data_IF_393626852825
#
_entry.id   IF_393626852825
#
_cell.length_a   1.000
_cell.length_b   1.000
_cell.length_c   1.000
_cell.angle_alpha   90.00
_cell.angle_beta   90.00
_cell.angle_gamma   90.00
#
_symmetry.space_group_name_H-M   'P 1'
#
loop_
_entity.id
_entity.type
_entity.pdbx_description
1 polymer ?
#
# COMPACT_ATOMS: atom_id res chain seq x y z
N UNK A 1 6.01 27.76 -18.49
CA UNK A 1 7.25 26.99 -18.86
C UNK A 1 8.33 26.37 -18.51
N UNK A 2 8.22 26.50 -17.32
CA UNK A 2 9.71 25.70 -16.48
C UNK A 2 9.82 24.46 -15.52
N UNK A 3 9.06 23.57 -15.99
CA UNK A 3 8.89 22.08 -15.87
C UNK A 3 9.93 21.19 -16.30
N UNK A 4 10.50 21.59 -17.08
CA UNK A 4 11.57 20.33 -17.73
C UNK A 4 13.26 20.32 -17.84
N UNK A 5 13.50 21.25 -16.92
CA UNK A 5 15.17 21.41 -16.61
C UNK A 5 15.67 20.38 -15.58
N UNK A 6 14.68 19.96 -14.76
CA UNK A 6 15.27 19.09 -13.55
C UNK A 6 15.43 17.67 -13.52
N UNK A 7 14.99 17.33 -14.41
CA UNK A 7 14.86 15.62 -14.74
C UNK A 7 16.31 14.92 -15.56
N UNK A 8 16.97 15.91 -16.44
CA UNK A 8 17.88 15.75 -16.83
C UNK A 8 18.99 15.08 -16.19
N UNK A 9 18.86 13.99 -14.75
CA UNK A 9 19.78 13.84 -13.82
C UNK A 9 19.57 12.36 -12.82
N UNK A 10 18.14 12.20 -13.32
CA UNK A 10 17.56 11.43 -12.38
C UNK A 10 17.00 9.88 -12.57
N UNK A 11 17.58 9.00 -12.39
CA UNK A 11 16.71 7.45 -12.65
C UNK A 11 15.64 7.14 -12.68
N UNK A 12 14.77 8.08 -11.76
CA UNK A 12 13.42 8.05 -11.35
C UNK A 12 12.70 8.90 -10.69
N UNK A 13 11.65 9.31 -10.77
CA UNK A 13 10.64 10.31 -10.30
C UNK A 13 9.58 9.13 -9.80
N UNK A 14 9.26 8.74 -8.26
CA UNK A 14 8.44 7.99 -7.92
C UNK A 14 7.30 8.93 -7.19
N UNK A 15 6.05 9.73 -7.43
CA UNK A 15 5.19 10.31 -7.00
C UNK A 15 4.32 8.75 -5.56
N UNK A 16 4.47 10.00 -4.74
CA UNK A 16 3.39 9.62 -3.56
C UNK A 16 3.18 9.90 -2.68
N UNK A 17 1.45 10.02 -2.91
CA UNK A 17 0.12 10.77 -2.64
C UNK A 17 -0.44 10.24 -1.34
N UNK A 18 -1.18 10.74 -0.60
CA UNK A 18 -1.62 10.70 0.44
C UNK A 18 -3.15 11.00 0.11
N UNK A 19 -4.06 10.77 0.64
CA UNK A 19 -5.53 11.26 0.53
C UNK A 19 -6.33 10.85 2.02
N UNK A 20 -7.47 11.70 1.39
CA UNK A 20 -8.88 11.27 2.62
C UNK A 20 -7.99 11.75 4.38
N UNK A 21 -8.89 11.70 5.01
CA UNK A 21 -8.50 11.97 6.41
C UNK A 21 -7.75 13.66 6.68
N UNK A 22 -6.93 13.99 7.20
CA UNK A 22 -6.11 14.67 7.50
C UNK A 22 -5.43 15.30 6.20
N UNK A 23 -5.15 14.57 5.71
CA UNK A 23 -4.43 14.89 4.41
C UNK A 23 -5.20 15.89 3.46
N UNK A 24 -6.80 15.63 3.47
CA UNK A 24 -7.53 16.61 2.52
C UNK A 24 -7.38 17.97 3.28
N UNK A 25 -6.73 18.54 4.20
CA UNK A 25 -6.57 19.30 5.05
C UNK A 25 -5.05 20.10 4.41
N UNK A 26 -3.75 19.13 4.08
CA UNK A 26 -3.01 18.79 3.71
C UNK A 26 -1.71 19.04 4.74
N UNK A 27 -2.73 18.26 6.06
CA UNK A 27 -1.87 18.16 7.01
C UNK A 27 -1.30 16.52 7.25
N UNK A 28 -0.40 16.20 7.62
CA UNK A 28 -0.24 14.84 8.07
C UNK A 28 0.22 15.00 9.32
N UNK A 29 0.08 13.81 10.33
CA UNK A 29 1.00 13.90 11.61
C UNK A 29 2.21 13.48 11.17
N UNK A 30 3.29 14.35 11.78
CA UNK A 30 4.44 14.52 11.59
C UNK A 30 5.40 13.11 12.00
N UNK A 31 5.06 12.96 13.18
CA UNK A 31 5.52 10.84 13.48
C UNK A 31 5.49 10.07 12.44
N UNK A 32 4.32 9.75 12.32
CA UNK A 32 3.77 8.72 11.19
C UNK A 32 4.08 8.99 9.34
N UNK A 33 4.20 10.37 9.01
CA UNK A 33 5.02 11.35 8.27
C UNK A 33 6.47 10.09 8.07
N UNK A 34 7.28 10.92 9.21
CA UNK A 34 8.18 10.84 9.23
C UNK A 34 8.79 9.22 9.12
N UNK A 35 8.32 8.13 9.81
CA UNK A 35 7.79 6.58 9.57
C UNK A 35 7.50 6.62 8.30
N UNK A 36 6.69 6.86 7.70
CA UNK A 36 6.58 6.68 6.00
C UNK A 36 7.85 6.88 5.31
N UNK A 37 8.49 8.46 5.10
CA UNK A 37 9.44 8.76 4.58
C UNK A 37 10.42 7.85 4.57
N UNK A 38 11.21 7.26 6.07
CA UNK A 38 12.02 6.26 6.25
C UNK A 38 11.63 5.25 5.60
N UNK A 39 10.39 4.49 5.67
CA UNK A 39 10.03 3.28 4.81
C UNK A 39 10.41 3.44 3.22
N UNK A 40 9.68 4.33 2.76
CA UNK A 40 9.39 4.60 1.37
C UNK A 40 11.41 4.97 0.99
N UNK A 41 12.33 5.62 1.79
CA UNK A 41 13.67 6.09 1.46
C UNK A 41 14.55 4.44 1.13
N UNK A 42 14.21 3.48 2.08
CA UNK A 42 14.50 2.15 2.07
C UNK A 42 14.43 1.20 0.63
N UNK A 43 12.51 1.66 0.26
CA UNK A 43 12.03 0.65 -0.86
C UNK A 43 12.92 1.15 -1.85
N UNK A 44 13.00 2.76 -1.99
CA UNK A 44 13.21 3.10 -3.18
C UNK A 44 14.75 2.97 -3.37
N UNK A 45 15.16 3.27 -2.31
CA UNK A 45 16.85 3.03 -2.70
C UNK A 45 17.49 2.05 -2.79
N UNK A 46 16.79 0.98 -2.50
CA UNK A 46 17.28 -0.81 -2.82
C UNK A 46 16.38 -1.23 -4.17
N UNK A 47 15.43 -0.65 -4.30
CA UNK A 47 14.74 -0.74 -6.26
C UNK A 47 15.38 -0.08 -7.14
N UNK A 48 15.54 1.02 -6.78
CA UNK A 48 16.34 1.87 -7.47
C UNK A 48 17.86 1.61 -7.67
N UNK A 49 18.60 1.23 -6.84
CA UNK A 49 20.30 0.56 -6.66
C UNK A 49 19.73 -0.77 -7.76
N UNK A 50 19.28 -1.89 -7.30
CA UNK A 50 18.68 -3.03 -8.40
C UNK A 50 18.60 -2.40 -10.09
N UNK A 51 17.61 -1.50 -9.64
CA UNK A 51 17.65 -1.51 -11.71
C UNK A 51 18.42 -0.61 -12.22
N UNK A 52 19.54 0.01 -11.59
CA UNK A 52 19.96 0.62 -12.14
C UNK A 52 21.73 -0.04 -12.09
N UNK A 53 21.85 -1.20 -10.95
CA UNK A 53 23.46 -2.17 -10.99
C UNK A 53 22.87 -3.61 -11.39
N UNK A 54 21.56 -3.84 -11.90
CA UNK A 54 21.65 -5.51 -11.10
C UNK A 54 21.45 -6.42 -10.00
N UNK A 55 22.18 -5.49 -9.11
CA UNK A 55 22.65 -6.00 -7.97
C UNK A 55 21.86 -5.56 -6.87
N UNK A 56 21.50 -6.90 -6.20
CA UNK A 56 20.85 -6.66 -4.75
C UNK A 56 21.58 -6.51 -3.37
N UNK A 57 21.19 -5.09 -3.33
CA UNK A 57 22.22 -4.37 -1.79
C UNK A 57 21.62 -4.41 -0.52
N UNK A 58 22.08 -4.52 1.01
CA UNK A 58 21.22 -4.49 1.79
C UNK A 58 21.42 -3.42 2.36
N UNK A 59 23.06 -2.99 2.47
CA UNK A 59 23.89 -2.30 3.23
C UNK A 59 23.78 -0.29 2.38
N UNK A 60 22.69 0.36 3.01
CA UNK A 60 22.50 1.44 2.52
C UNK A 60 23.66 2.45 2.04
N UNK A 61 24.73 2.21 2.76
CA UNK A 61 26.26 3.01 2.45
C UNK A 61 27.10 2.35 1.24
N UNK A 62 26.22 1.07 1.02
CA UNK A 62 27.08 0.69 -0.20
C UNK A 62 26.20 0.63 -1.75
N UNK A 63 25.12 1.74 -1.49
CA UNK A 63 24.34 1.60 -3.17
C UNK A 63 24.80 3.01 -3.15
N UNK A 64 25.22 3.00 -4.66
CA UNK A 64 25.50 4.12 -5.71
C UNK A 64 23.92 5.16 -5.70
N UNK A 65 22.56 4.66 -5.52
CA UNK A 65 21.74 5.90 -5.38
C UNK A 65 21.96 6.41 -4.37
N UNK A 66 20.86 7.58 -4.89
CA UNK A 66 20.62 8.93 -3.66
C UNK A 66 18.89 8.65 -3.21
N UNK A 67 18.34 9.08 -3.17
CA UNK A 67 16.55 9.00 -2.70
C UNK A 67 16.79 10.95 -2.32
N UNK A 68 16.01 11.85 -2.80
CA UNK A 68 15.63 12.93 -2.60
C UNK A 68 14.03 12.72 -2.68
N UNK A 69 13.34 14.07 -1.91
CA UNK A 69 11.89 14.34 -2.06
C UNK A 69 12.21 15.85 -2.62
N UNK A 70 11.14 16.14 -3.60
CA UNK A 70 11.08 17.28 -3.45
C UNK A 70 9.67 18.30 -2.88
N UNK A 71 10.00 19.12 -2.51
CA UNK A 71 8.86 20.05 -2.18
C UNK A 71 7.48 18.79 -2.22
N UNK A 72 6.43 19.24 -1.39
CA UNK A 72 5.09 19.38 -1.78
C UNK A 72 4.79 20.17 -2.40
N UNK A 73 3.26 19.50 -3.56
CA UNK A 73 2.62 20.36 -4.41
C UNK A 73 1.59 20.72 -3.83
N UNK A 74 0.59 22.21 -3.72
CA UNK A 74 -0.10 22.51 -3.40
C UNK A 74 -1.27 22.19 -3.99
N UNK A 75 -2.16 21.22 -4.02
CA UNK A 75 -3.28 20.56 -4.00
C UNK A 75 -3.61 18.92 -3.51
N UNK A 76 -2.65 18.65 -2.86
CA UNK A 76 -2.97 17.26 -2.51
C UNK A 76 -1.71 17.00 -1.69
N UNK A 77 -1.96 16.11 -0.49
CA UNK A 77 -0.12 15.56 0.11
C UNK A 77 0.59 14.64 -0.69
N UNK A 78 1.34 15.48 -1.74
CA UNK A 78 1.84 14.71 -3.05
C UNK A 78 3.17 14.71 -2.78
N UNK A 79 4.20 13.64 -2.83
CA UNK A 79 5.83 14.31 -2.60
C UNK A 79 6.32 13.31 -4.11
N UNK A 80 7.51 14.10 -4.51
CA UNK A 80 8.13 13.47 -5.72
C UNK A 80 9.11 12.84 -4.91
N UNK A 81 9.21 11.74 -5.08
CA UNK A 81 10.69 10.75 -4.83
C UNK A 81 11.89 11.27 -6.00
N UNK A 82 12.79 11.50 -5.87
CA UNK A 82 14.15 11.49 -7.09
C UNK A 82 14.65 10.81 -6.45
N UNK A 83 14.69 9.01 -7.62
CA UNK A 83 16.11 8.35 -7.52
C UNK A 83 17.07 9.16 -8.15
N UNK A 84 18.57 9.57 -7.83
CA UNK A 84 19.31 9.69 -8.42
C UNK A 84 20.92 8.71 -8.41
N UNK A 85 21.30 8.29 -9.39
CA UNK A 85 22.40 7.72 -9.66
C UNK A 85 23.85 8.42 -9.70
N UNK A 86 24.91 7.81 -9.18
CA UNK A 86 26.20 8.33 -9.25
C UNK A 86 26.93 8.30 -11.06
N UNK A 87 26.45 7.25 -11.31
CA UNK A 87 27.21 6.97 -12.85
C UNK A 87 26.47 6.75 -14.14
N UNK A 88 27.14 7.20 -14.73
CA UNK A 88 26.17 7.34 -16.46
C UNK A 88 25.84 5.84 -17.61
N UNK A 89 26.43 4.93 -16.75
CA UNK A 89 25.68 3.65 -17.34
C UNK A 89 25.15 3.02 -16.39
N UNK A 90 23.12 3.06 -16.76
CA UNK A 90 22.60 2.39 -16.48
C UNK A 90 21.98 1.21 -16.96
N UNK A 91 21.78 0.12 -16.24
CA UNK A 91 21.42 -1.08 -16.76
C UNK A 91 19.97 -0.99 -17.35
N UNK A 92 18.53 -0.38 -17.22
CA UNK A 92 17.65 -0.15 -17.83
C UNK A 92 17.57 1.33 -18.52
N UNK A 93 18.28 2.10 -18.88
CA UNK A 93 18.29 3.19 -20.03
C UNK A 93 17.22 3.55 -20.21
N UNK A 94 16.78 4.36 -20.64
CA UNK A 94 15.29 4.66 -21.05
C UNK A 94 14.45 3.89 -19.95
N UNK A 95 14.19 3.36 -19.74
CA UNK A 95 12.66 2.65 -18.74
C UNK A 95 13.05 2.53 -17.38
N UNK A 96 13.99 3.13 -16.34
CA UNK A 96 14.34 2.93 -15.29
C UNK A 96 13.10 3.38 -14.68
N UNK A 97 12.58 4.31 -15.36
CA UNK A 97 11.40 4.95 -14.16
C UNK A 97 9.94 3.75 -14.02
N UNK A 98 9.34 3.52 -14.84
CA UNK A 98 8.48 2.64 -15.45
C UNK A 98 8.79 1.14 -14.54
N UNK A 99 10.07 0.52 -14.89
CA UNK A 99 10.66 -0.26 -14.01
C UNK A 99 10.59 -0.49 -12.41
N UNK A 100 11.25 0.83 -11.98
CA UNK A 100 11.11 1.31 -9.94
C UNK A 100 9.72 1.19 -10.18
N UNK A 101 8.84 1.79 -10.55
CA UNK A 101 7.55 2.38 -10.24
C UNK A 101 7.26 0.50 -10.57
N UNK A 102 7.06 0.02 -11.38
CA UNK A 102 6.75 -1.69 -11.48
C UNK A 102 6.64 -2.42 -10.48
N UNK A 103 8.40 -2.23 -10.11
CA UNK A 103 9.29 -3.27 -8.79
C UNK A 103 8.73 -2.63 -7.74
N UNK A 104 8.51 -1.87 -7.26
CA UNK A 104 8.22 -0.96 -5.78
C UNK A 104 6.23 -1.31 -5.84
N UNK A 105 5.77 -1.65 -6.92
CA UNK A 105 4.38 -1.71 -6.64
C UNK A 105 3.82 -3.16 -6.35
N UNK A 106 5.03 -3.88 -7.46
CA UNK A 106 5.47 -5.23 -7.18
C UNK A 106 5.47 -5.59 -5.46
N UNK A 107 6.70 -5.16 -5.14
CA UNK A 107 6.84 -5.12 -3.45
C UNK A 107 5.82 -5.23 -2.29
N UNK A 108 5.01 -4.42 -2.90
CA UNK A 108 3.27 -3.50 -1.75
C UNK A 108 2.59 -4.88 -2.26
N UNK A 109 2.24 -5.42 -3.69
CA UNK A 109 1.07 -6.04 -3.70
C UNK A 109 1.94 -7.25 -2.71
N UNK A 110 2.94 -7.50 -3.22
CA UNK A 110 3.46 -9.31 -2.23
C UNK A 110 3.51 -8.82 -0.41
N UNK A 111 3.87 -8.07 -0.11
CA UNK A 111 3.64 -7.32 1.35
C UNK A 111 2.03 -7.45 1.80
N UNK A 112 0.96 -7.07 1.29
CA UNK A 112 -0.18 -6.89 1.09
C UNK A 112 -1.13 -8.70 0.97
N UNK A 113 0.01 -9.27 0.32
CA UNK A 113 -0.58 -10.86 -0.13
C UNK A 113 -1.81 -11.18 -1.04
N UNK A 114 -2.09 -9.88 -1.76
CA UNK A 114 -3.17 -9.66 -2.64
C UNK A 114 -2.41 -10.19 -4.13
N UNK A 115 -3.09 -11.75 -4.12
CA UNK A 115 -2.43 -12.56 -5.10
C UNK A 115 -2.64 -12.27 -7.12
N UNK A 116 -3.67 -11.85 -7.17
CA UNK A 116 -3.77 -11.55 -8.55
C UNK A 116 -3.10 -10.32 -8.67
N UNK A 117 -3.01 -8.96 -7.85
CA UNK A 117 -2.36 -8.05 -8.62
C UNK A 117 -0.65 -8.01 -8.33
N UNK A 118 -0.38 -9.30 -7.59
CA UNK A 118 0.43 -9.29 -7.25
C UNK A 118 1.19 -10.52 -8.69
N UNK A 119 0.10 -11.08 -8.88
CA UNK A 119 0.88 -11.95 -10.65
C UNK A 119 0.81 -10.96 -11.83
N UNK A 120 -0.25 -10.07 -11.86
CA UNK A 120 -0.41 -9.00 -12.85
C UNK A 120 1.14 -8.16 -13.00
N UNK A 121 1.50 -7.83 -11.96
CA UNK A 121 3.16 -7.01 -11.72
C UNK A 121 4.10 -7.60 -12.32
N UNK A 122 3.94 -9.01 -11.69
CA UNK A 122 5.28 -9.82 -11.71
C UNK A 122 5.39 -10.42 -13.30
N UNK A 123 4.32 -10.51 -13.86
CA UNK A 123 4.41 -10.66 -15.29
C UNK A 123 4.64 -9.43 -16.07
N UNK A 124 4.17 -8.40 -15.63
CA UNK A 124 4.44 -7.16 -16.00
C UNK A 124 6.01 -6.99 -16.25
N UNK A 125 6.59 -7.19 -14.81
CA UNK A 125 8.43 -7.17 -14.72
C UNK A 125 9.00 -8.24 -15.73
N UNK A 126 8.42 -9.79 -15.58
CA UNK A 126 9.02 -10.51 -16.71
C UNK A 126 9.23 -9.79 -17.84
N UNK A 127 7.90 -9.35 -18.16
CA UNK A 127 8.32 -9.06 -19.70
C UNK A 127 9.32 -7.87 -20.26
N UNK A 128 9.51 -6.99 -18.94
CA UNK A 128 10.58 -5.83 -18.99
C UNK A 128 12.08 -6.39 -18.81
N UNK A 129 12.33 -7.26 -17.69
CA UNK A 129 13.18 -8.23 -17.17
C UNK A 129 14.01 -9.23 -18.42
N UNK A 130 12.91 -9.88 -19.28
CA UNK A 130 12.97 -10.65 -20.52
C UNK A 130 13.68 -9.88 -21.54
N UNK A 131 13.68 -8.40 -21.76
CA UNK A 131 14.24 -7.98 -22.93
C UNK A 131 16.11 -7.47 -22.55
N UNK A 132 16.40 -7.97 -21.37
CA UNK A 132 17.67 -7.70 -20.77
C UNK A 132 18.75 -8.67 -20.06
N UNK A 133 17.52 -10.06 -19.81
CA UNK A 133 18.52 -11.02 -18.55
C UNK A 133 18.52 -11.92 -19.98
N UNK A 134 19.45 -13.33 -19.96
CA UNK A 134 19.38 -14.72 -20.30
C UNK A 134 18.99 -15.32 -19.09
N UNK A 135 19.31 -14.91 -17.92
CA UNK A 135 19.13 -15.97 -16.63
C UNK A 135 17.41 -15.58 -15.91
N UNK A 136 17.13 -15.67 -16.10
CA UNK A 136 15.22 -15.31 -15.37
C UNK A 136 15.40 -15.62 -14.06
N UNK A 137 15.67 -17.19 -13.64
CA UNK A 137 15.52 -17.74 -12.29
C UNK A 137 16.44 -17.28 -11.71
N UNK A 138 17.70 -16.84 -12.04
CA UNK A 138 18.46 -16.37 -11.08
C UNK A 138 18.06 -14.84 -10.53
N UNK A 139 17.48 -14.03 -11.49
CA UNK A 139 16.18 -12.80 -11.08
C UNK A 139 15.08 -12.85 -10.38
N UNK A 140 14.79 -13.69 -10.64
CA UNK A 140 13.09 -13.82 -9.73
C UNK A 140 13.62 -14.05 -8.12
N UNK A 141 14.85 -15.27 -8.27
CA UNK A 141 15.38 -15.46 -6.36
C UNK A 141 15.82 -14.52 -5.88
N UNK A 142 16.68 -13.13 -6.68
CA UNK A 142 16.69 -11.97 -5.81
C UNK A 142 15.95 -11.19 -5.51
N UNK A 143 14.74 -11.11 -6.84
CA UNK A 143 13.69 -9.99 -6.64
C UNK A 143 12.71 -10.51 -4.93
N UNK A 144 12.41 -11.58 -4.87
CA UNK A 144 11.88 -12.87 -4.11
C UNK A 144 12.54 -12.39 -2.57
N UNK A 145 14.22 -12.63 -2.58
CA UNK A 145 14.76 -12.59 -1.55
C UNK A 145 14.85 -10.59 -1.31
N UNK A 146 14.73 -9.49 -2.03
CA UNK A 146 14.38 -8.28 -1.83
C UNK A 146 13.58 -7.79 -1.41
N UNK A 147 12.10 -8.56 -1.81
CA UNK A 147 10.86 -8.38 -1.34
C UNK A 147 10.96 -8.40 0.26
N UNK A 148 11.18 -9.65 0.79
CA UNK A 148 11.21 -10.86 1.82
C UNK A 148 12.11 -9.28 2.67
N UNK A 149 13.09 -9.54 2.42
CA UNK A 149 14.21 -8.08 3.14
C UNK A 149 13.14 -6.60 3.40
N UNK A 150 12.43 -6.33 2.60
CA UNK A 150 12.03 -5.01 2.50
C UNK A 150 10.88 -4.81 3.34
N UNK A 151 10.13 -6.10 3.66
CA UNK A 151 8.76 -6.08 4.35
C UNK A 151 9.01 -5.12 5.55
N UNK A 152 10.33 -4.70 6.08
CA UNK A 152 9.90 -3.97 7.73
C UNK A 152 10.02 -2.51 7.14
N UNK A 153 10.46 -2.57 6.25
CA UNK A 153 10.36 -1.05 5.34
C UNK A 153 8.85 -0.60 4.54
N UNK A 154 8.39 -1.47 3.97
CA UNK A 154 7.12 -1.52 3.70
C UNK A 154 5.95 -1.44 4.80
N UNK A 155 5.79 -2.20 5.95
CA UNK A 155 5.42 -1.74 7.29
C UNK A 155 5.07 -0.06 7.72
N UNK A 156 6.38 0.14 7.68
CA UNK A 156 6.71 1.79 8.05
C UNK A 156 6.22 2.45 6.57
N UNK A 157 6.75 2.36 5.83
CA UNK A 157 6.04 3.41 4.62
C UNK A 157 4.58 3.11 4.77
N UNK A 158 4.36 2.35 5.38
CA UNK A 158 1.95 2.47 5.67
C UNK A 158 1.68 3.43 6.50
N UNK A 159 3.00 4.01 7.46
CA UNK A 159 2.40 4.10 9.26
C UNK A 159 0.97 5.09 8.61
N UNK A 160 1.16 6.37 7.99
CA UNK A 160 -0.25 7.03 7.65
C UNK A 160 -1.33 6.47 7.43
N UNK A 161 -1.68 5.36 6.87
CA UNK A 161 -2.72 4.84 6.24
C UNK A 161 -3.87 4.60 7.39
N UNK A 162 -5.07 4.86 7.29
CA UNK A 162 -6.15 4.69 8.57
C UNK A 162 -5.57 5.82 10.03
N UNK A 163 -4.43 6.54 10.27
CA UNK A 163 -4.27 7.82 10.80
C UNK A 163 -4.68 8.98 10.19
N UNK A 164 -3.45 9.31 9.82
CA UNK A 164 -3.71 10.51 9.13
C UNK A 164 -4.11 10.72 7.77
N UNK A 165 -4.52 9.58 7.26
CA UNK A 165 -4.75 9.51 5.70
C UNK A 165 -5.58 8.07 5.35
N UNK A 166 -6.71 8.09 4.74
CA UNK A 166 -7.27 6.95 4.00
C UNK A 166 -6.88 5.98 3.18
N UNK A 167 -6.18 6.97 1.99
CA UNK A 167 -5.27 5.52 1.30
C UNK A 167 -4.23 6.64 0.93
N UNK A 168 -2.73 5.81 0.56
CA UNK A 168 -2.04 5.98 0.18
C UNK A 168 -1.42 5.28 -1.38
N UNK A 169 -1.50 6.41 -2.26
CA UNK A 169 -1.04 5.62 -4.17
C UNK A 169 0.83 5.70 -4.45
N UNK A 170 0.84 5.04 -4.28
CA UNK A 170 2.56 5.11 -4.68
C UNK A 170 2.80 4.60 -6.49
N UNK A 171 3.84 5.43 -6.64
CA UNK A 171 4.18 4.99 -8.45
C UNK A 171 3.36 5.45 -9.50
N UNK A 172 2.25 6.14 -9.14
CA UNK A 172 0.99 7.25 -9.45
C UNK A 172 -0.59 5.68 -9.69
N UNK A 173 0.16 4.95 -9.22
CA UNK A 173 -1.20 3.54 -9.93
C UNK A 173 -1.77 2.35 -8.44
N UNK A 174 -0.42 2.48 -7.86
CA UNK A 174 -0.96 1.64 -6.45
C UNK A 174 -1.49 1.92 -5.51
N UNK A 175 -2.52 1.55 -5.18
CA UNK A 175 -3.23 2.31 -4.43
C UNK A 175 -3.39 1.16 -3.00
N UNK A 176 -2.86 2.07 -1.46
CA UNK A 176 -3.09 1.05 -0.37
C UNK A 176 -4.35 1.46 0.30
N UNK A 177 -5.01 0.87 0.58
CA UNK A 177 -6.20 1.73 1.46
C UNK A 177 -5.88 0.81 2.88
N UNK A 178 -6.85 1.16 3.60
CA UNK A 178 -6.72 0.52 5.37
C UNK A 178 -6.85 -1.12 5.17
N UNK A 179 -7.76 -1.69 4.61
CA UNK A 179 -7.47 -2.69 4.69
C UNK A 179 -5.46 -3.68 4.26
N UNK A 180 -5.53 -2.99 3.16
CA UNK A 180 -4.40 -3.05 2.88
C UNK A 180 -2.95 -2.72 3.31
N UNK A 181 -2.98 -1.74 3.89
CA UNK A 181 -2.16 -1.59 5.11
C UNK A 181 -2.20 -2.18 6.54
N UNK A 182 -2.92 -2.73 6.65
CA UNK A 182 -3.74 -3.70 8.16
C UNK A 182 -2.81 -4.74 7.52
N UNK A 183 -3.31 -5.57 6.59
CA UNK A 183 -2.28 -6.69 5.86
C UNK A 183 -0.51 -6.24 6.12
N UNK A 184 -0.65 -5.19 5.52
CA UNK A 184 1.16 -5.44 5.35
C UNK A 184 1.46 -5.28 6.97
N UNK A 185 1.00 -4.62 7.74
CA UNK A 185 1.36 -4.54 9.34
C UNK A 185 1.30 -5.74 10.34
N UNK A 186 0.19 -6.85 9.53
CA UNK A 186 0.03 -7.91 10.34
C UNK A 186 1.36 -9.36 9.86
N UNK A 187 1.58 -9.95 11.29
CA UNK A 187 2.25 -10.82 10.95
C UNK A 187 1.88 -11.93 10.73
N UNK A 188 2.27 -12.93 9.58
CA UNK A 188 1.33 -13.94 9.30
C UNK A 188 1.31 -14.09 8.04
N UNK A 189 0.72 -14.96 7.56
CA UNK A 189 0.23 -15.09 5.92
C UNK A 189 -1.32 -14.13 5.94
N UNK A 190 -0.57 -12.77 5.50
CA UNK A 190 -2.11 -12.18 5.65
C UNK A 190 -2.44 -11.58 4.02
N UNK A 191 -3.78 -12.27 3.93
CA UNK A 191 -4.02 -11.89 2.31
C UNK A 191 -5.48 -10.43 2.56
N UNK A 192 -5.54 -9.60 2.12
CA UNK A 192 -6.21 -8.92 1.26
C UNK A 192 -7.71 -9.37 0.30
N UNK A 193 -8.80 -10.17 0.53
CA UNK A 193 -9.07 -10.64 0.24
C UNK A 193 -10.47 -9.42 -0.82
N UNK A 194 -10.77 -9.55 -1.91
CA UNK A 194 -11.42 -8.85 -3.13
C UNK A 194 -12.73 -8.04 -2.30
N UNK A 195 -13.69 -7.17 -2.62
CA UNK A 195 -14.59 -6.61 -2.08
C UNK A 195 -15.87 -7.08 -2.51
N UNK A 196 -16.40 -7.62 -1.58
CA UNK A 196 -17.65 -8.74 -1.64
C UNK A 196 -19.05 -8.17 -0.99
N UNK A 197 -20.12 -8.52 -1.00
CA UNK A 197 -21.32 -8.65 0.19
C UNK A 197 -21.31 -9.76 1.24
N UNK A 198 -20.99 -8.72 2.12
CA UNK A 198 -21.70 -9.62 3.69
C UNK A 198 -22.80 -9.58 4.25
N UNK A 199 -23.21 -10.68 4.65
CA UNK A 199 -24.11 -10.86 5.43
C UNK A 199 -23.83 -10.50 7.00
N UNK A 200 -23.97 -9.99 7.98
CA UNK A 200 -24.00 -9.74 9.40
C UNK A 200 -24.78 -9.21 10.50
N UNK A 201 -24.21 -9.68 11.58
CA UNK A 201 -24.84 -8.85 12.75
C UNK A 201 -23.71 -8.32 13.36
N UNK A 202 -24.09 -6.87 13.51
CA UNK A 202 -22.95 -6.16 14.74
C UNK A 202 -23.91 -6.40 15.78
N UNK A 203 -22.86 -6.65 16.85
CA UNK A 203 -22.76 -7.16 18.08
C UNK A 203 -21.88 -6.03 18.83
N UNK A 204 -21.28 -5.38 18.80
CA UNK A 204 -20.47 -3.85 19.37
C UNK A 204 -20.24 -2.84 18.14
N UNK A 205 -20.58 -2.04 18.81
CA UNK A 205 -19.83 -0.80 17.55
C UNK A 205 -19.90 0.85 18.68
N UNK A 206 -18.57 0.96 18.36
CA UNK A 206 -17.94 2.24 19.02
C UNK A 206 -17.88 3.99 17.49
N UNK A 207 -18.94 4.17 17.90
CA UNK A 207 -19.27 5.75 17.00
C UNK A 207 -18.39 6.70 16.52
N UNK A 208 -17.69 6.98 17.93
CA UNK A 208 -16.30 7.42 17.90
C UNK A 208 -15.05 7.68 16.53
N UNK A 209 -14.73 5.94 16.57
CA UNK A 209 -14.17 5.45 16.11
C UNK A 209 -14.35 4.70 15.07
N UNK A 210 -15.33 4.26 14.74
CA UNK A 210 -16.07 4.01 13.69
C UNK A 210 -15.44 2.63 13.31
N UNK A 211 -15.51 1.75 14.72
CA UNK A 211 -15.00 0.24 14.87
C UNK A 211 -16.34 -0.61 15.38
N UNK A 212 -16.20 -1.95 15.11
CA UNK A 212 -17.37 -2.69 15.43
C UNK A 212 -16.92 -4.38 15.50
N UNK A 213 -17.46 -5.21 15.85
CA UNK A 213 -17.28 -6.80 16.06
C UNK A 213 -18.86 -6.69 15.54
N UNK A 214 -18.68 -7.88 14.62
CA UNK A 214 -19.70 -8.21 13.61
C UNK A 214 -19.76 -10.04 13.72
N UNK A 215 -20.80 -10.59 13.78
CA UNK A 215 -20.79 -12.06 13.02
C UNK A 215 -21.47 -12.60 11.81
N UNK A 216 -20.63 -13.06 11.53
CA UNK A 216 -21.71 -13.14 10.25
C UNK A 216 -22.39 -14.29 10.02
N UNK A 217 -23.37 -14.05 8.77
CA UNK A 217 -24.55 -14.83 9.07
C UNK A 217 -24.58 -16.34 9.05
N UNK A 218 -23.09 -17.01 8.76
CA UNK A 218 -22.36 -18.35 7.84
C UNK A 218 -21.87 -18.78 9.43
N UNK A 219 -21.11 -18.10 10.21
CA UNK A 219 -20.66 -18.64 11.56
C UNK A 219 -21.06 -17.64 13.02
N UNK A 220 -21.75 -18.03 13.16
CA UNK A 220 -22.14 -16.96 14.70
C UNK A 220 -21.16 -17.02 15.71
N UNK A 221 -20.49 -18.50 15.72
CA UNK A 221 -19.64 -18.54 16.69
C UNK A 221 -18.40 -17.74 17.45
N UNK A 222 -17.98 -16.81 16.17
CA UNK A 222 -17.10 -15.98 16.38
C UNK A 222 -17.38 -14.49 15.91
N UNK A 223 -17.08 -13.69 16.86
CA UNK A 223 -17.11 -12.59 16.83
C UNK A 223 -15.56 -11.44 16.20
N UNK A 224 -15.51 -11.22 14.73
CA UNK A 224 -14.58 -10.69 13.82
C UNK A 224 -14.74 -9.13 14.17
N UNK A 225 -13.49 -8.80 13.95
CA UNK A 225 -13.39 -6.99 13.96
C UNK A 225 -13.85 -6.58 13.14
N UNK A 226 -14.53 -5.29 12.85
CA UNK A 226 -14.95 -4.79 11.87
C UNK A 226 -14.46 -3.07 12.25
N UNK A 227 -14.18 -2.25 10.98
CA UNK A 227 -14.40 -1.52 10.47
C UNK A 227 -14.82 -0.64 9.92
N UNK A 228 -15.74 0.44 10.19
CA UNK A 228 -16.70 1.03 9.13
C UNK A 228 -16.41 2.61 8.46
N UNK A 229 -16.05 2.18 7.06
CA UNK A 229 -15.29 3.41 6.27
C UNK A 229 -16.58 4.01 5.77
N UNK A 230 -17.85 3.16 5.62
CA UNK A 230 -19.17 4.19 4.81
C UNK A 230 -19.36 5.35 5.78
N UNK A 231 -19.69 6.85 4.59
CA UNK A 231 -20.40 7.49 5.31
C UNK A 231 -21.34 7.71 6.22
N UNK A 232 -22.25 6.57 5.78
CA UNK A 232 -23.68 6.71 6.75
C UNK A 232 -23.16 6.27 7.99
N UNK A 233 -22.02 5.59 8.35
CA UNK A 233 -21.54 5.67 9.90
C UNK A 233 -21.67 6.73 11.09
N UNK A 234 -21.65 8.40 10.16
CA UNK A 234 -21.25 9.36 10.59
C UNK A 234 -22.53 10.30 10.48
N UNK A 235 -23.59 9.58 10.18
CA UNK A 235 -25.38 10.39 9.79
C UNK A 235 -26.35 9.98 10.95
N UNK A 236 -26.89 10.93 11.39
CA UNK A 236 -28.04 10.73 12.21
C UNK A 236 -29.54 10.47 11.42
N UNK A 237 -30.19 9.59 11.77
CA UNK A 237 -29.45 8.44 12.63
C UNK A 237 -28.46 7.75 12.13
N UNK A 238 -27.76 7.06 12.63
CA UNK A 238 -26.78 6.26 11.84
C UNK A 238 -27.90 4.69 11.91
N UNK A 239 -27.40 4.23 10.77
CA UNK A 239 -27.93 2.74 10.22
C UNK A 239 -27.53 1.65 11.34
N UNK A 240 -26.00 1.89 11.40
CA UNK A 240 -25.52 0.79 12.19
C UNK A 240 -25.62 0.44 13.03
N UNK A 241 -26.06 1.80 14.09
CA UNK A 241 -26.16 1.95 15.46
C UNK A 241 -27.76 1.17 15.67
N UNK A 242 -28.46 1.84 14.93
CA UNK A 242 -30.09 1.19 14.10
C UNK A 242 -30.10 0.09 14.48
N UNK A 243 -29.22 -0.87 13.39
CA UNK A 243 -29.05 -2.51 13.42
C UNK A 243 -28.50 -2.83 14.22
N UNK A 244 -27.61 -2.36 15.18
CA UNK A 244 -27.01 -3.01 16.62
C UNK A 244 -28.27 -2.96 17.25
N UNK A 245 -29.01 -1.97 17.72
CA UNK A 245 -30.07 -1.81 19.00
C UNK A 245 -31.36 -3.08 18.39
N UNK A 246 -31.57 -3.52 17.22
CA UNK A 246 -32.53 -4.19 17.09
C UNK A 246 -31.91 -5.65 16.50
N UNK A 247 -30.20 -5.75 16.77
CA UNK A 247 -30.17 -7.14 16.40
C UNK A 247 -30.40 -7.86 14.91
N UNK A 248 -30.42 -6.99 13.75
CA UNK A 248 -30.66 -7.18 12.63
C UNK A 248 -29.67 -7.39 12.17
N UNK A 249 -29.61 -8.44 11.14
CA UNK A 249 -28.75 -8.85 9.80
C UNK A 249 -29.06 -7.85 8.68
N UNK A 250 -27.72 -7.53 8.53
CA UNK A 250 -27.61 -6.59 7.57
C UNK A 250 -26.71 -6.36 6.28
N UNK A 251 -27.12 -6.47 5.22
CA UNK A 251 -26.29 -6.49 4.21
C UNK A 251 -25.10 -5.14 3.78
N UNK A 252 -23.95 -5.89 3.89
CA UNK A 252 -22.83 -4.35 3.32
C UNK A 252 -21.91 -5.00 2.53
N UNK A 253 -21.54 -3.94 1.56
CA UNK A 253 -20.03 -3.99 0.87
C UNK A 253 -18.79 -4.15 1.70
N UNK A 254 -17.74 -4.81 1.67
CA UNK A 254 -16.60 -4.84 2.41
C UNK A 254 -15.40 -5.58 1.59
N UNK A 255 -14.31 -5.12 2.52
CA UNK A 255 -13.12 -6.36 2.09
C UNK A 255 -12.30 -7.06 3.28
N UNK A 256 -12.13 -8.15 3.25
CA UNK A 256 -11.79 -9.00 4.71
C UNK A 256 -10.13 -9.02 4.04
N UNK A 257 -9.29 -9.07 5.39
CA UNK A 257 -8.38 -9.14 5.76
C UNK A 257 -8.33 -10.82 6.59
N UNK A 258 -7.91 -11.67 5.57
CA UNK A 258 -7.52 -12.67 6.11
C UNK A 258 -6.28 -13.46 6.67
N UNK A 259 -6.39 -14.31 7.69
CA UNK A 259 -4.85 -14.49 8.36
C UNK A 259 -5.11 -16.23 8.56
N UNK A 260 -3.96 -16.79 7.63
CA UNK A 260 -4.48 -18.28 7.51
C UNK A 260 -5.22 -18.74 7.30
N UNK A 261 -5.90 -18.63 6.38
CA UNK A 261 -7.16 -18.53 5.87
C UNK A 261 -8.56 -18.12 6.31
N UNK A 262 -8.53 -17.39 7.53
CA UNK A 262 -9.64 -16.77 8.36
C UNK A 262 -9.73 -15.47 8.31
N UNK A 263 -11.09 -15.00 8.20
CA UNK A 263 -11.17 -13.59 8.70
C UNK A 263 -11.09 -13.35 9.76
N UNK A 264 -9.58 -12.60 9.67
CA UNK A 264 -9.15 -11.47 10.79
C UNK A 264 -9.94 -10.27 11.40
N UNK A 265 -10.33 -9.63 10.03
CA UNK A 265 -10.97 -7.96 10.07
C UNK A 265 -11.77 -7.88 8.51
N UNK A 266 -12.81 -7.45 8.90
CA UNK A 266 -13.89 -6.87 7.98
C UNK A 266 -13.90 -5.46 7.79
N UNK A 267 -13.41 -4.53 6.58
CA UNK A 267 -13.67 -3.32 6.11
C UNK A 267 -14.76 -2.89 5.62
N UNK A 268 -16.06 -2.30 5.80
CA UNK A 268 -17.36 -1.79 5.41
C UNK A 268 -17.29 -0.84 5.04
N UNK A 269 -17.34 -1.11 3.19
CA UNK A 269 -17.46 0.35 2.85
C UNK A 269 -19.00 1.02 2.31
N UNK A 270 -19.48 -0.17 2.29
CA UNK A 270 -21.21 0.53 1.80
C UNK A 270 -22.16 -0.25 2.63
N UNK A 271 -23.19 0.17 3.28
CA UNK A 271 -24.49 -0.59 3.26
C UNK A 271 -25.47 -0.46 2.43
N UNK A 272 -25.67 -1.99 1.71
CA UNK A 272 -26.56 -2.06 1.01
C UNK A 272 -27.67 -2.03 0.82
N UNK A 273 -28.33 -3.33 2.73
CA UNK A 273 -29.91 -2.83 2.73
C UNK A 273 -29.92 -3.75 4.05
#
# INVERSE_FOLDING_TARGET
>A
MESDEYTSGHLAVVPIRYDGGDAERHEIELNVLGESLQGMARVLAVTGNFVATGEYTKQYQAMDVRVLVKEPKANCYTLEALISFAQQQQLFSGVAGPVVGALVAWIFSRASGKKEEMKMLKDALDKVLAMQSDNQDKLHATLEKMADSLRPAVRQAVAPVGKSCTTMTVAGSYVIDEPTAQAIRGTGEMEVGAERVWELIISELDSETSTAKVRLADDDSKRIKARITDPLAATIPNPYATALATAAMIKVKGKAVMKDGEVEAIFISDLIG
#
